data_IF_104470758368
#
_entry.id   IF_104470758368
#
_cell.length_a   1.000
_cell.length_b   1.000
_cell.length_c   1.000
_cell.angle_alpha   90.00
_cell.angle_beta   90.00
_cell.angle_gamma   90.00
#
_symmetry.space_group_name_H-M   'P 1'
#
loop_
_entity.id
_entity.type
_entity.pdbx_description
1 polymer ?
#
# COMPACT_ATOMS: atom_id res chain seq x y z
N UNK A 1 46.96 47.00 78.67
CA UNK A 1 46.61 47.77 77.81
C UNK A 1 45.06 47.57 77.48
N UNK A 2 43.92 47.50 78.78
CA UNK A 2 42.90 48.65 78.93
C UNK A 2 41.63 48.37 77.89
N UNK A 3 40.66 48.20 78.21
CA UNK A 3 39.36 49.05 78.00
C UNK A 3 38.90 48.18 76.47
N UNK A 4 37.38 48.04 76.67
CA UNK A 4 36.21 48.37 77.01
C UNK A 4 34.64 47.26 76.51
N UNK A 5 33.93 47.64 78.04
CA UNK A 5 32.74 46.68 77.20
C UNK A 5 31.87 47.20 76.57
N UNK A 6 30.85 46.57 75.40
CA UNK A 6 29.88 46.98 75.31
C UNK A 6 28.44 45.53 74.87
N UNK A 7 27.60 45.27 75.78
CA UNK A 7 26.39 44.71 76.13
C UNK A 7 25.34 45.74 74.90
N UNK A 8 25.15 44.67 74.04
CA UNK A 8 23.77 44.85 73.23
C UNK A 8 22.36 44.02 73.75
N UNK A 9 21.78 44.34 74.30
CA UNK A 9 20.08 43.72 74.28
C UNK A 9 19.26 43.41 72.75
N UNK A 10 19.08 42.13 71.99
CA UNK A 10 18.15 42.57 71.50
C UNK A 10 17.10 41.65 71.81
N UNK A 11 16.00 42.49 71.92
CA UNK A 11 14.63 42.09 72.19
C UNK A 11 14.01 40.72 70.93
N UNK A 12 13.23 40.26 71.84
CA UNK A 12 12.30 39.27 70.62
C UNK A 12 10.90 39.76 70.18
N UNK A 13 10.93 39.08 69.09
CA UNK A 13 9.61 39.69 68.16
C UNK A 13 9.30 38.66 67.82
N UNK A 14 8.55 37.59 68.49
CA UNK A 14 8.04 36.64 67.28
C UNK A 14 7.10 36.51 66.68
N UNK A 15 6.98 36.79 65.48
CA UNK A 15 5.82 36.88 64.63
C UNK A 15 5.35 35.73 63.97
N UNK A 16 4.08 35.12 64.57
CA UNK A 16 3.11 33.84 64.18
C UNK A 16 3.02 34.37 62.41
N UNK A 17 3.31 34.02 61.78
CA UNK A 17 3.14 33.50 60.25
C UNK A 17 1.91 32.48 59.93
N UNK A 18 1.06 32.96 59.30
CA UNK A 18 -0.35 31.65 58.65
C UNK A 18 0.38 31.31 57.65
N UNK A 19 0.42 29.80 58.02
CA UNK A 19 0.80 29.13 56.86
C UNK A 19 -0.47 28.45 55.75
N UNK A 20 0.24 29.13 54.98
CA UNK A 20 -0.36 29.12 53.19
C UNK A 20 -0.49 27.50 52.75
N UNK A 21 -1.54 27.35 53.22
CA UNK A 21 -1.64 25.62 52.29
C UNK A 21 -2.08 25.85 51.30
N UNK A 22 -0.28 25.49 50.48
CA UNK A 22 -0.38 25.44 48.51
C UNK A 22 -1.23 24.32 48.36
N UNK A 23 -2.18 25.19 47.82
CA UNK A 23 -3.09 24.25 46.82
C UNK A 23 -2.30 23.31 45.69
N UNK A 24 -1.91 22.10 45.71
CA UNK A 24 -1.38 21.32 44.56
C UNK A 24 -2.39 21.36 43.71
N UNK A 25 -1.62 21.99 42.54
CA UNK A 25 -2.79 22.03 41.23
C UNK A 25 -2.56 20.22 40.60
N UNK A 26 -3.33 19.97 40.84
CA UNK A 26 -3.71 18.05 39.94
C UNK A 26 -3.34 18.83 38.48
N UNK A 27 -2.92 18.39 37.81
CA UNK A 27 -1.92 18.39 36.48
C UNK A 27 -3.18 17.43 35.82
N UNK A 28 -4.57 17.44 35.39
CA UNK A 28 -5.18 16.62 34.80
C UNK A 28 -4.25 16.33 32.99
N UNK A 29 -4.20 15.11 33.14
CA UNK A 29 -3.07 14.86 32.01
C UNK A 29 -3.92 15.43 30.83
N UNK A 30 -3.76 15.73 29.69
CA UNK A 30 -4.42 16.15 28.55
C UNK A 30 -4.98 15.48 28.18
N UNK A 31 -6.21 15.23 27.07
CA UNK A 31 -7.12 14.65 25.98
C UNK A 31 -6.04 14.15 25.57
N UNK A 32 -6.20 12.87 24.83
CA UNK A 32 -5.42 12.71 23.82
C UNK A 32 -6.35 11.92 22.28
N UNK A 33 -7.73 11.42 23.17
CA UNK A 33 -8.56 10.74 21.99
C UNK A 33 -10.16 10.95 22.74
N UNK A 34 -11.46 10.98 22.27
CA UNK A 34 -12.62 11.09 22.53
C UNK A 34 -13.26 10.19 22.40
N UNK A 35 -14.41 9.30 23.02
CA UNK A 35 -15.35 8.19 22.62
C UNK A 35 -16.14 8.80 21.84
N UNK A 36 -16.42 8.84 20.58
CA UNK A 36 -17.00 9.59 19.47
C UNK A 36 -18.46 8.80 19.07
N UNK A 37 -18.39 7.26 19.38
CA UNK A 37 -19.43 6.61 19.28
C UNK A 37 -18.95 5.65 19.83
N UNK A 38 -19.82 4.62 21.03
CA UNK A 38 -20.18 3.53 21.79
C UNK A 38 -21.24 2.81 21.79
N UNK A 39 -21.39 1.48 21.40
CA UNK A 39 -22.29 0.65 20.94
C UNK A 39 -22.11 -0.30 22.40
N UNK A 40 -23.26 -0.53 23.10
CA UNK A 40 -23.08 -1.60 24.36
C UNK A 40 -21.94 -1.12 25.63
N UNK A 41 -21.48 -2.09 26.38
CA UNK A 41 -20.64 -1.60 27.52
C UNK A 41 -19.45 -1.25 26.92
N UNK A 42 -18.74 -0.49 27.26
CA UNK A 42 -17.21 0.15 27.07
C UNK A 42 -16.38 0.12 28.68
N UNK A 43 -15.35 -0.37 29.15
CA UNK A 43 -14.87 0.09 30.34
C UNK A 43 -13.78 1.09 29.85
N UNK A 44 -12.96 1.67 30.78
CA UNK A 44 -11.86 2.56 30.39
C UNK A 44 -11.18 2.05 31.70
N UNK A 45 -10.21 2.00 31.97
CA UNK A 45 -9.09 1.46 33.42
C UNK A 45 -8.18 2.62 33.12
N UNK A 46 -8.14 3.64 33.79
CA UNK A 46 -7.37 4.95 33.91
C UNK A 46 -5.76 4.05 34.26
N UNK A 47 -4.63 5.33 33.85
CA UNK A 47 -3.49 4.55 34.31
C UNK A 47 -3.38 3.95 35.48
N UNK A 48 -3.90 4.93 36.44
CA UNK A 48 -3.94 4.18 38.02
C UNK A 48 -5.12 3.39 38.78
N UNK A 49 -5.13 2.52 37.85
CA UNK A 49 -6.35 1.36 38.26
C UNK A 49 -7.58 1.46 38.37
N UNK A 50 -8.39 2.73 38.48
CA UNK A 50 -9.43 3.00 38.39
C UNK A 50 -10.03 2.98 37.40
N UNK A 51 -11.11 1.87 37.15
CA UNK A 51 -12.03 1.09 36.12
C UNK A 51 -13.33 2.25 35.86
N UNK A 52 -13.89 2.69 34.86
CA UNK A 52 -15.60 3.75 34.44
C UNK A 52 -15.65 2.48 33.25
N UNK A 53 -17.08 3.42 33.10
CA UNK A 53 -17.68 2.99 32.00
C UNK A 53 -17.34 4.40 31.15
N UNK A 54 -16.82 3.92 29.94
CA UNK A 54 -16.58 4.92 28.95
C UNK A 54 -18.24 5.17 28.26
N UNK A 55 -18.22 6.49 28.04
CA UNK A 55 -19.63 6.92 27.36
C UNK A 55 -18.83 7.22 25.85
N UNK A 56 -19.90 7.41 25.11
CA UNK A 56 -20.05 8.67 24.30
C UNK A 56 -19.21 10.37 24.38
N UNK A 57 -18.45 10.71 24.60
CA UNK A 57 -17.86 11.79 24.24
C UNK A 57 -16.88 12.19 25.55
N UNK A 58 -16.98 11.18 26.14
CA UNK A 58 -15.98 10.80 27.10
C UNK A 58 -14.68 11.00 26.44
N UNK A 59 -13.46 12.04 27.55
CA UNK A 59 -11.74 11.99 27.24
C UNK A 59 -11.03 10.72 27.71
N UNK A 60 -10.24 10.26 26.77
CA UNK A 60 -8.89 9.42 27.08
C UNK A 60 -7.63 10.38 27.01
N UNK A 61 -7.06 9.42 27.83
CA UNK A 61 -5.59 9.72 28.31
C UNK A 61 -4.35 8.75 28.17
N UNK A 62 -3.14 9.46 27.88
CA UNK A 62 -2.23 8.06 27.92
C UNK A 62 -2.35 7.09 28.96
N UNK A 63 -2.02 6.25 29.06
CA UNK A 63 -2.06 4.93 29.89
C UNK A 63 -3.49 4.04 30.43
N UNK A 64 -4.59 4.82 29.41
CA UNK A 64 -5.92 4.51 29.79
C UNK A 64 -6.12 3.02 28.91
N UNK A 65 -6.87 1.98 29.80
CA UNK A 65 -6.86 0.73 28.74
C UNK A 65 -7.94 0.89 28.28
N UNK A 66 -8.80 0.44 27.09
CA UNK A 66 -10.07 0.95 26.64
C UNK A 66 -10.61 -0.60 26.45
N UNK A 67 -11.62 -1.10 27.14
CA UNK A 67 -12.18 -2.88 27.32
C UNK A 67 -13.55 -2.84 26.70
N UNK A 68 -13.63 -3.74 25.68
CA UNK A 68 -14.82 -3.81 24.99
C UNK A 68 -15.08 -5.07 25.31
N UNK A 69 -16.82 -5.36 26.10
CA UNK A 69 -17.46 -6.50 26.59
C UNK A 69 -17.95 -6.73 24.86
N UNK A 70 -18.76 -8.26 24.82
CA UNK A 70 -19.49 -9.00 24.37
C UNK A 70 -20.67 -7.79 23.83
N UNK A 71 -20.50 -8.02 21.87
CA UNK A 71 -21.42 -7.18 21.40
C UNK A 71 -21.23 -5.90 21.60
N UNK A 72 -20.11 -4.79 22.40
CA UNK A 72 -19.53 -3.58 22.13
C UNK A 72 -18.76 -3.64 21.55
N UNK A 73 -18.62 -2.27 20.61
CA UNK A 73 -17.27 -1.56 19.90
C UNK A 73 -17.74 0.24 20.69
N UNK A 74 -16.29 0.40 20.29
CA UNK A 74 -16.37 1.62 20.71
C UNK A 74 -15.64 2.32 19.42
N UNK A 75 -16.15 3.88 19.04
CA UNK A 75 -15.24 4.65 17.79
C UNK A 75 -14.28 5.72 18.42
N UNK A 76 -13.00 5.78 18.38
CA UNK A 76 -12.35 6.47 19.33
C UNK A 76 -11.53 7.59 18.29
N UNK A 77 -11.75 8.77 18.22
CA UNK A 77 -11.71 9.89 17.21
C UNK A 77 -10.19 10.96 18.19
N UNK A 78 -8.67 10.44 17.73
CA UNK A 78 -7.82 11.55 18.07
C UNK A 78 -7.71 12.55 17.83
N UNK A 79 -6.98 13.23 18.72
CA UNK A 79 -6.91 14.82 18.38
C UNK A 79 -5.87 15.34 17.31
N UNK A 80 -5.18 14.20 16.38
CA UNK A 80 -4.67 14.41 15.11
C UNK A 80 -5.59 14.19 14.04
N UNK A 81 -6.87 13.75 14.22
CA UNK A 81 -7.92 13.56 13.17
C UNK A 81 -7.89 12.14 12.83
N UNK A 82 -6.96 11.23 13.40
CA UNK A 82 -7.17 9.71 13.58
C UNK A 82 -8.40 9.26 13.95
N UNK A 83 -9.11 7.94 13.35
CA UNK A 83 -10.23 7.29 14.15
C UNK A 83 -9.41 5.71 14.28
N UNK A 84 -10.10 5.43 15.45
CA UNK A 84 -9.72 3.38 15.57
C UNK A 84 -11.25 3.20 16.27
N UNK A 85 -11.96 2.20 15.84
CA UNK A 85 -12.89 1.35 15.58
C UNK A 85 -12.19 -0.04 16.71
N UNK A 86 -12.64 -0.28 17.96
CA UNK A 86 -12.16 -1.34 18.77
C UNK A 86 -13.01 -2.14 18.60
N UNK A 87 -13.01 -3.62 18.19
CA UNK A 87 -14.11 -4.86 18.03
C UNK A 87 -14.38 -5.43 19.71
N UNK A 88 -15.79 -5.93 19.72
CA UNK A 88 -15.94 -6.29 20.57
C UNK A 88 -14.90 -7.08 21.26
N UNK A 89 -15.09 -7.96 22.91
CA UNK A 89 -14.52 -8.54 23.56
C UNK A 89 -12.79 -7.99 23.10
N UNK A 90 -12.09 -6.80 22.89
CA UNK A 90 -10.91 -6.53 22.81
C UNK A 90 -10.28 -5.36 23.99
N UNK A 91 -9.13 -5.28 23.78
CA UNK A 91 -8.40 -4.10 24.73
C UNK A 91 -7.48 -3.58 24.18
N UNK A 92 -7.71 -2.19 24.40
CA UNK A 92 -6.70 -1.37 23.52
C UNK A 92 -6.33 -0.51 24.67
N UNK A 93 -4.88 -0.50 24.55
CA UNK A 93 -4.00 0.70 25.48
C UNK A 93 -3.07 1.90 25.07
N UNK A 94 -3.44 3.16 24.92
CA UNK A 94 -3.40 4.29 24.54
C UNK A 94 -1.77 4.61 25.16
N UNK A 95 -0.40 3.83 25.12
CA UNK A 95 0.69 3.96 25.54
C UNK A 95 1.54 5.05 25.29
N UNK A 96 1.46 5.99 24.13
CA UNK A 96 2.04 7.10 23.92
C UNK A 96 1.04 8.27 23.29
N UNK A 97 1.03 9.05 23.29
CA UNK A 97 0.63 9.64 22.25
C UNK A 97 1.13 11.58 22.13
N UNK A 98 1.84 12.39 21.43
CA UNK A 98 2.56 12.98 21.29
C UNK A 98 2.26 13.50 19.67
N UNK A 99 1.05 14.93 19.75
CA UNK A 99 1.03 15.27 18.35
C UNK A 99 0.84 17.07 18.49
N UNK A 100 2.63 17.36 17.65
CA UNK A 100 2.87 18.55 17.87
C UNK A 100 2.37 19.45 16.48
N UNK A 101 1.60 20.54 16.37
CA UNK A 101 0.96 21.08 14.92
C UNK A 101 2.20 21.38 14.47
N UNK A 102 3.61 22.17 14.99
CA UNK A 102 4.17 23.13 14.56
C UNK A 102 5.53 21.94 14.54
N UNK A 103 5.49 21.05 15.36
CA UNK A 103 7.01 20.36 15.42
C UNK A 103 6.53 18.48 14.59
N UNK A 104 6.24 18.44 13.45
CA UNK A 104 6.15 16.90 13.10
C UNK A 104 6.89 15.92 13.44
N UNK A 105 8.16 16.53 13.30
CA UNK A 105 9.25 15.27 13.64
C UNK A 105 9.12 14.91 15.34
N UNK A 106 8.18 15.50 16.18
CA UNK A 106 7.84 15.02 17.05
C UNK A 106 6.71 14.54 17.70
N UNK A 107 6.34 13.90 16.64
CA UNK A 107 4.89 13.15 16.43
C UNK A 107 5.35 11.69 16.94
N UNK A 108 4.29 11.25 18.09
CA UNK A 108 4.47 9.90 18.39
C UNK A 108 3.15 9.49 18.71
N UNK A 109 2.73 7.98 18.54
CA UNK A 109 1.66 7.42 18.94
C UNK A 109 2.30 6.01 19.21
N UNK A 110 1.68 5.59 20.03
CA UNK A 110 2.29 4.38 20.25
C UNK A 110 0.79 3.70 21.19
N UNK A 111 0.04 2.32 20.38
CA UNK A 111 -1.21 1.48 20.64
C UNK A 111 -0.59 0.32 20.78
N UNK A 112 -1.46 -0.28 21.70
CA UNK A 112 -1.14 -1.83 22.16
C UNK A 112 -2.49 -2.40 22.20
N UNK A 113 -2.45 -3.38 20.90
CA UNK A 113 -3.74 -3.79 21.40
C UNK A 113 -3.38 -5.97 22.02
N UNK A 114 -4.07 -5.61 23.17
CA UNK A 114 -3.60 -7.23 24.19
C UNK A 114 -4.35 -7.97 23.66
N UNK A 115 -5.93 -7.84 23.02
CA UNK A 115 -6.58 -9.17 22.74
C UNK A 115 -7.33 -8.28 21.84
N UNK A 116 -8.32 -8.89 21.10
CA UNK A 116 -9.10 -8.67 19.90
C UNK A 116 -8.67 -7.94 18.77
N UNK A 117 -9.32 -7.00 18.28
CA UNK A 117 -9.17 -6.47 17.31
C UNK A 117 -9.54 -5.15 16.83
N UNK A 118 -8.88 -4.23 15.75
CA UNK A 118 -9.16 -2.67 15.62
C UNK A 118 -8.98 -2.73 13.88
N UNK A 119 -9.85 -1.38 13.59
CA UNK A 119 -9.68 -1.01 12.38
C UNK A 119 -9.15 0.69 12.42
N UNK A 120 -8.37 1.21 12.09
CA UNK A 120 -7.57 2.39 12.10
C UNK A 120 -7.74 3.07 11.24
N UNK A 121 -8.11 4.57 10.88
CA UNK A 121 -7.68 5.18 9.57
C UNK A 121 -6.89 6.64 10.87
N UNK A 122 -5.77 6.19 9.77
CA UNK A 122 -4.89 7.18 10.29
C UNK A 122 -4.68 8.94 9.92
N UNK A 123 -4.45 9.40 11.43
CA UNK A 123 -4.47 11.05 11.43
C UNK A 123 -3.04 11.65 10.96
N UNK A 124 -3.15 12.71 11.05
CA UNK A 124 -1.70 13.45 10.69
C UNK A 124 -0.72 13.17 11.35
N UNK A 125 -0.58 12.82 12.53
CA UNK A 125 0.90 11.54 13.11
C UNK A 125 0.73 10.72 12.03
N UNK A 126 0.17 9.91 11.36
CA UNK A 126 1.05 8.66 10.55
C UNK A 126 0.87 9.39 9.14
N UNK A 127 1.17 10.27 8.89
CA UNK A 127 1.00 11.00 6.88
C UNK A 127 1.93 12.19 7.25
N UNK A 128 2.83 12.47 8.22
CA UNK A 128 3.59 13.18 8.09
C UNK A 128 5.00 12.94 9.14
N UNK A 129 6.24 14.33 8.91
CA UNK A 129 7.21 14.33 9.95
C UNK A 129 7.95 12.39 10.23
N UNK A 130 7.73 12.11 11.24
CA UNK A 130 8.35 11.19 11.18
C UNK A 130 7.04 9.58 10.97
N UNK A 131 8.14 8.96 9.68
CA UNK A 131 7.57 7.69 9.03
C UNK A 131 6.98 6.88 10.10
N UNK A 132 7.79 6.46 11.73
CA UNK A 132 7.96 5.79 12.41
C UNK A 132 7.27 5.71 13.93
N UNK A 133 6.34 7.22 13.74
CA UNK A 133 5.78 8.10 14.67
C UNK A 133 4.17 7.09 15.10
N UNK A 134 3.45 6.27 14.17
CA UNK A 134 2.82 5.67 14.75
C UNK A 134 2.97 4.44 14.30
N UNK A 135 2.94 3.69 15.68
CA UNK A 135 2.95 2.34 15.99
C UNK A 135 1.94 1.61 16.93
N UNK A 136 1.42 0.54 15.90
CA UNK A 136 0.56 -0.37 16.99
C UNK A 136 1.24 -1.70 17.33
N UNK A 137 1.34 -2.02 18.58
CA UNK A 137 1.56 -2.95 18.57
C UNK A 137 0.67 -4.02 19.29
N UNK A 138 1.37 -5.25 18.81
CA UNK A 138 0.07 -6.75 18.86
C UNK A 138 0.86 -7.79 19.52
N UNK A 139 0.99 -8.37 20.73
CA UNK A 139 1.73 -9.19 21.43
C UNK A 139 3.52 -9.05 20.82
N UNK A 140 3.96 -10.09 19.99
CA UNK A 140 5.48 -10.18 19.34
C UNK A 140 5.28 -9.06 18.14
N UNK A 141 4.45 -8.50 18.02
CA UNK A 141 4.31 -7.90 16.38
C UNK A 141 3.99 -6.70 16.48
N UNK A 142 5.37 -5.90 15.62
CA UNK A 142 4.76 -4.64 15.54
C UNK A 142 3.91 -3.40 14.34
N UNK A 143 3.10 -3.25 14.21
CA UNK A 143 2.29 -2.83 12.93
C UNK A 143 2.77 -1.03 12.76
N UNK A 144 3.69 -0.99 12.05
CA UNK A 144 4.39 0.26 11.75
C UNK A 144 3.25 0.84 10.63
N UNK A 145 3.07 2.33 10.36
CA UNK A 145 2.52 2.18 9.14
C UNK A 145 2.83 3.64 8.42
N UNK A 146 1.90 4.06 7.32
CA UNK A 146 2.06 4.92 6.85
C UNK A 146 0.77 5.51 5.93
N UNK A 147 -0.15 6.50 6.59
CA UNK A 147 -1.02 7.31 5.89
C UNK A 147 -2.31 6.05 5.36
N UNK A 148 -2.76 5.02 6.76
CA UNK A 148 -3.37 4.28 5.88
C UNK A 148 -4.78 3.87 6.73
N UNK A 149 -5.79 3.52 6.18
CA UNK A 149 -7.02 2.74 6.79
C UNK A 149 -6.78 0.68 6.62
N UNK A 150 -6.62 0.43 8.14
CA UNK A 150 -6.16 -1.17 8.23
C UNK A 150 -6.75 -1.53 9.31
N UNK A 151 -6.74 -3.35 8.90
CA UNK A 151 -7.25 -3.82 9.82
C UNK A 151 -6.82 -4.44 11.01
N UNK A 152 -6.71 -4.74 11.95
CA UNK A 152 -5.34 -5.79 12.65
C UNK A 152 -6.61 -6.87 13.85
N UNK A 153 -6.45 -8.12 13.53
CA UNK A 153 -7.04 -8.76 14.62
C UNK A 153 -5.87 -9.69 15.58
N UNK A 154 -5.62 -9.52 16.37
CA UNK A 154 -4.84 -10.26 17.20
C UNK A 154 -5.64 -11.81 17.92
N UNK A 155 -5.08 -12.82 16.97
CA UNK A 155 -5.53 -14.50 17.23
C UNK A 155 -5.19 -15.17 18.31
N UNK A 156 -6.24 -15.16 18.90
CA UNK A 156 -5.99 -16.57 19.78
C UNK A 156 -6.83 -17.69 19.29
N UNK A 157 -6.96 -18.99 20.34
CA UNK A 157 -8.05 -19.73 19.98
C UNK A 157 -9.14 -19.63 19.29
N UNK A 158 -9.71 -17.89 19.44
CA UNK A 158 -11.15 -17.33 18.99
C UNK A 158 -11.02 -16.82 17.42
N UNK A 159 -10.10 -17.56 16.82
CA UNK A 159 -10.03 -17.37 15.10
C UNK A 159 -10.06 -18.59 14.49
N UNK A 160 -10.29 -19.80 14.92
CA UNK A 160 -10.64 -20.80 14.07
C UNK A 160 -12.09 -20.40 13.50
N UNK A 161 -11.95 -20.41 11.87
CA UNK A 161 -12.88 -20.38 11.41
C UNK A 161 -12.40 -21.58 9.91
N UNK A 162 -13.08 -22.49 9.87
CA UNK A 162 -12.92 -23.43 8.85
C UNK A 162 -12.54 -22.74 7.34
N UNK A 163 -12.04 -22.93 7.09
CA UNK A 163 -11.45 -22.01 5.52
C UNK A 163 -12.90 -22.26 4.87
N UNK A 164 -13.72 -21.13 3.88
CA UNK A 164 -14.88 -21.41 3.56
C UNK A 164 -14.13 -21.74 2.08
N UNK A 165 -13.68 -22.72 1.33
CA UNK A 165 -13.46 -23.14 0.13
C UNK A 165 -14.05 -22.20 -0.86
N UNK A 166 -15.34 -21.55 -1.00
CA UNK A 166 -15.72 -20.61 -1.87
C UNK A 166 -15.13 -19.10 -1.26
N UNK A 167 -14.46 -18.44 -0.49
CA UNK A 167 -14.45 -17.58 -0.27
C UNK A 167 -13.55 -16.42 -1.47
N UNK A 168 -14.51 -15.81 -1.82
CA UNK A 168 -13.79 -14.93 -2.70
C UNK A 168 -13.12 -13.38 -1.80
N UNK A 169 -11.87 -13.48 -2.70
CA UNK A 169 -11.39 -12.22 -2.11
C UNK A 169 -12.03 -11.01 -1.99
N UNK A 170 -12.43 -10.08 -1.44
CA UNK A 170 -12.95 -8.81 -1.53
C UNK A 170 -11.94 -7.74 -2.56
N UNK A 171 -10.65 -7.92 -1.98
CA UNK A 171 -9.61 -7.19 -2.29
C UNK A 171 -8.81 -7.15 -3.59
N UNK A 172 -8.72 -6.58 -5.24
CA UNK A 172 -8.03 -6.55 -5.53
C UNK A 172 -6.65 -7.13 -5.44
N UNK A 173 -6.50 -7.52 -6.43
CA UNK A 173 -4.72 -8.09 -5.93
C UNK A 173 -4.04 -7.20 -6.96
N UNK A 174 -2.88 -6.93 -6.02
CA UNK A 174 -1.62 -6.73 -6.83
C UNK A 174 -0.97 -7.26 -7.94
N UNK A 175 -1.06 -5.82 -8.77
CA UNK A 175 -0.70 -6.68 -9.99
C UNK A 175 0.57 -6.51 -10.49
N UNK A 176 0.81 -5.26 -9.93
CA UNK A 176 2.63 -5.13 -10.52
C UNK A 176 3.24 -3.99 -9.11
N UNK A 177 4.16 -4.13 -9.26
CA UNK A 177 5.31 -2.87 -8.23
C UNK A 177 6.18 -2.13 -9.43
N UNK A 178 5.96 -0.93 -9.16
CA UNK A 178 7.22 -0.24 -9.61
C UNK A 178 8.54 -0.18 -8.74
N UNK A 179 9.28 -0.98 -9.25
CA UNK A 179 11.08 -1.28 -8.73
C UNK A 179 11.81 -0.37 -9.34
N UNK A 180 11.66 0.88 -10.26
CA UNK A 180 12.34 2.08 -10.37
C UNK A 180 11.62 3.17 -10.69
N UNK A 181 11.60 3.82 -10.13
CA UNK A 181 10.58 5.05 -10.65
C UNK A 181 12.10 6.45 -10.55
N UNK A 182 11.98 6.77 -12.22
CA UNK A 182 12.70 8.33 -12.12
C UNK A 182 11.82 8.94 -12.71
N UNK A 183 11.99 10.46 -12.15
CA UNK A 183 11.32 11.80 -12.73
C UNK A 183 10.02 11.62 -12.07
N UNK A 184 9.01 12.54 -12.70
CA UNK A 184 7.34 11.90 -12.23
C UNK A 184 6.47 10.77 -12.58
N UNK A 185 6.15 10.44 -12.15
CA UNK A 185 5.22 8.81 -12.55
C UNK A 185 3.80 9.07 -11.82
N UNK A 186 3.04 9.17 -12.68
CA UNK A 186 1.40 9.07 -11.88
C UNK A 186 0.75 8.02 -12.43
N UNK A 187 -0.09 7.70 -11.65
CA UNK A 187 -1.14 6.51 -11.30
C UNK A 187 -2.42 7.20 -11.33
N UNK A 188 -3.62 6.47 -11.90
CA UNK A 188 -4.61 6.67 -11.65
C UNK A 188 -5.31 5.42 -11.08
N UNK A 189 -5.59 5.21 -10.16
CA UNK A 189 -6.29 3.85 -9.45
C UNK A 189 -7.52 4.07 -9.55
N UNK A 190 -8.46 2.81 -10.79
CA UNK A 190 -9.77 2.74 -10.73
C UNK A 190 -10.77 3.86 -11.47
N UNK A 191 -9.81 4.63 -12.33
CA UNK A 191 -10.32 5.79 -12.79
C UNK A 191 -10.21 7.26 -12.07
N UNK A 192 -9.89 7.02 -11.02
CA UNK A 192 -9.75 8.23 -9.57
C UNK A 192 -8.54 9.11 -9.60
N UNK A 193 -8.15 10.35 -9.61
CA UNK A 193 -7.41 11.25 -9.54
C UNK A 193 -6.20 10.54 -9.90
N UNK A 194 -5.14 11.08 -10.90
CA UNK A 194 -3.65 11.33 -10.77
C UNK A 194 -3.01 11.56 -9.37
N UNK A 195 -2.32 10.32 -9.02
CA UNK A 195 -1.71 10.51 -7.96
C UNK A 195 -0.18 10.08 -8.46
N UNK A 196 1.22 11.04 -7.79
CA UNK A 196 2.56 10.10 -7.87
C UNK A 196 2.91 9.48 -6.79
N UNK A 197 3.27 8.54 -7.86
CA UNK A 197 3.84 7.35 -7.29
C UNK A 197 5.50 7.01 -7.01
N UNK A 198 5.86 6.14 -6.36
CA UNK A 198 7.50 6.32 -5.51
C UNK A 198 7.69 4.82 -5.66
N UNK A 199 9.01 4.65 -5.64
CA UNK A 199 9.36 2.77 -5.65
C UNK A 199 8.37 2.38 -4.55
N UNK A 200 8.26 0.90 -4.78
CA UNK A 200 7.55 -0.17 -3.81
C UNK A 200 6.15 0.44 -3.96
N UNK A 201 5.47 0.72 -5.07
CA UNK A 201 4.23 1.47 -5.02
C UNK A 201 3.58 0.20 -5.79
N UNK A 202 2.51 0.09 -5.22
CA UNK A 202 1.72 -1.67 -6.24
C UNK A 202 0.59 -0.96 -7.12
N UNK A 203 0.47 -1.33 -8.59
CA UNK A 203 -0.42 -0.91 -9.61
C UNK A 203 -1.40 -2.34 -9.99
N UNK A 204 -2.83 -1.91 -9.92
CA UNK A 204 -3.88 -2.97 -9.97
C UNK A 204 -4.26 -2.97 -11.32
N UNK A 205 -5.06 -4.12 -12.12
CA UNK A 205 -5.83 -4.12 -12.69
C UNK A 205 -7.13 -3.28 -12.90
N UNK A 206 -6.74 -2.09 -14.06
CA UNK A 206 -7.92 -1.03 -14.14
C UNK A 206 -6.87 0.33 -13.94
N UNK A 207 -5.73 0.12 -13.80
CA UNK A 207 -5.17 1.79 -13.59
C UNK A 207 -4.38 2.05 -14.78
N UNK A 208 -4.67 3.30 -14.30
CA UNK A 208 -4.06 3.85 -15.82
C UNK A 208 -2.76 4.70 -15.03
N UNK A 209 -1.28 4.73 -16.01
CA UNK A 209 -0.15 4.82 -15.43
C UNK A 209 0.06 6.17 -16.70
N UNK A 210 1.03 7.22 -16.22
CA UNK A 210 1.67 8.55 -17.15
C UNK A 210 2.88 8.35 -16.65
N UNK A 211 3.81 8.94 -17.41
CA UNK A 211 5.71 9.11 -17.60
C UNK A 211 5.40 10.49 -17.73
N UNK A 212 5.63 11.49 -17.07
CA UNK A 212 6.55 12.81 -17.40
C UNK A 212 7.64 12.51 -18.44
N UNK A 213 7.61 13.72 -18.93
CA UNK A 213 9.41 14.18 -19.69
C UNK A 213 10.47 13.79 -18.71
N UNK A 214 11.74 13.11 -19.04
CA UNK A 214 12.80 12.90 -18.56
C UNK A 214 12.25 11.97 -17.21
N UNK A 215 11.31 10.95 -17.56
CA UNK A 215 11.13 10.29 -16.36
C UNK A 215 10.18 8.86 -17.14
N UNK A 216 10.96 7.79 -16.52
CA UNK A 216 10.44 6.51 -16.34
C UNK A 216 9.75 5.77 -15.14
N UNK A 217 9.46 4.66 -15.49
CA UNK A 217 9.36 3.47 -14.20
C UNK A 217 9.43 2.00 -15.11
N UNK A 218 9.88 1.09 -14.32
CA UNK A 218 10.47 0.18 -14.39
C UNK A 218 9.23 -0.83 -13.50
N UNK A 219 7.89 -1.09 -13.81
CA UNK A 219 7.37 -2.28 -13.69
C UNK A 219 7.72 -3.87 -13.41
N UNK A 220 7.26 -4.25 -12.30
CA UNK A 220 7.49 -6.01 -12.24
C UNK A 220 6.09 -6.82 -11.90
N UNK A 221 5.66 -7.64 -12.20
CA UNK A 221 4.08 -8.28 -12.49
C UNK A 221 4.43 -9.68 -11.71
N UNK A 222 3.77 -9.91 -11.01
CA UNK A 222 3.30 -11.42 -10.21
C UNK A 222 3.42 -12.68 -10.79
N UNK A 223 3.89 -12.59 -12.12
CA UNK A 223 4.26 -13.35 -12.86
C UNK A 223 5.99 -13.57 -13.58
N UNK A 224 6.30 -12.28 -12.79
CA UNK A 224 7.69 -12.19 -13.75
C UNK A 224 7.93 -11.24 -14.40
N UNK A 225 6.82 -11.19 -15.50
CA UNK A 225 6.50 -9.89 -16.28
C UNK A 225 7.28 -8.29 -15.82
N UNK A 226 7.61 -8.13 -16.90
CA UNK A 226 8.33 -6.36 -16.52
C UNK A 226 8.25 -5.49 -17.77
N UNK A 227 7.90 -4.64 -17.32
CA UNK A 227 7.44 -3.19 -18.15
C UNK A 227 8.73 -1.91 -17.87
N UNK A 228 9.21 -1.84 -18.85
CA UNK A 228 9.81 -0.17 -18.66
C UNK A 228 8.55 0.81 -19.10
N UNK A 229 7.99 1.67 -18.68
CA UNK A 229 7.48 2.71 -19.21
C UNK A 229 8.15 4.00 -19.82
N UNK A 230 8.59 4.22 -21.16
CA UNK A 230 9.22 5.59 -21.63
C UNK A 230 8.65 6.59 -20.94
N UNK A 231 9.41 7.57 -21.32
CA UNK A 231 9.06 9.06 -21.29
C UNK A 231 7.88 9.76 -21.91
N UNK A 232 7.18 10.75 -21.85
CA UNK A 232 5.97 11.21 -21.97
C UNK A 232 4.82 9.84 -22.32
N UNK A 233 4.60 9.13 -22.19
CA UNK A 233 4.34 7.54 -22.21
C UNK A 233 2.69 7.25 -21.35
N UNK A 234 1.70 6.77 -22.14
CA UNK A 234 0.79 6.62 -21.09
C UNK A 234 -0.14 5.21 -21.51
N UNK A 235 0.48 4.37 -20.53
CA UNK A 235 -0.21 2.54 -20.36
C UNK A 235 -2.07 2.61 -19.46
N UNK A 236 -2.03 1.57 -20.07
CA UNK A 236 -3.38 1.03 -18.71
C UNK A 236 -3.41 -0.59 -18.53
N UNK A 237 -3.44 -1.07 -17.51
CA UNK A 237 -3.48 -2.66 -17.13
C UNK A 237 -4.98 -2.86 -17.06
N UNK A 238 -5.31 -3.34 -18.13
CA UNK A 238 -6.64 -3.10 -18.91
C UNK A 238 -7.38 -4.40 -18.23
N UNK A 239 -6.01 -6.01 -18.09
CA UNK A 239 -6.68 -7.05 -17.39
C UNK A 239 -5.19 -7.68 -16.95
N UNK A 240 -5.67 -7.94 -15.38
CA UNK A 240 -4.75 -8.89 -15.18
C UNK A 240 -4.81 -9.89 -14.39
N UNK A 241 -4.75 -10.86 -14.51
CA UNK A 241 -5.15 -12.32 -13.28
C UNK A 241 -3.64 -13.79 -13.29
N UNK A 242 -2.96 -13.62 -12.44
CA UNK A 242 -1.96 -14.65 -12.32
C UNK A 242 -2.69 -15.16 -11.35
N UNK A 243 -2.85 -16.66 -11.21
CA UNK A 243 -3.12 -17.55 -10.29
C UNK A 243 -1.87 -17.46 -9.26
N UNK A 244 -1.72 -17.37 -8.08
CA UNK A 244 -0.53 -16.90 -7.46
C UNK A 244 -0.19 -18.24 -6.64
N UNK A 245 1.39 -18.66 -6.54
CA UNK A 245 1.76 -19.59 -5.78
C UNK A 245 1.17 -20.25 -4.90
N UNK A 246 0.35 -21.39 -4.58
CA UNK A 246 0.27 -22.18 -3.23
C UNK A 246 1.11 -23.19 -3.31
N UNK A 247 0.99 -22.97 -1.51
CA UNK A 247 2.48 -23.50 -0.86
C UNK A 247 2.97 -24.98 -1.45
N UNK A 248 4.35 -24.79 -2.01
CA UNK A 248 5.29 -26.17 -2.88
C UNK A 248 3.96 -26.30 -3.91
N UNK A 249 3.63 -25.68 -4.65
CA UNK A 249 2.81 -26.10 -6.19
C UNK A 249 3.98 -24.91 -7.38
N UNK A 250 3.75 -25.42 -8.51
CA UNK A 250 4.83 -24.93 -9.32
C UNK A 250 3.31 -24.05 -9.98
N UNK A 251 3.62 -22.24 -10.13
CA UNK A 251 3.24 -20.87 -10.55
C UNK A 251 2.56 -21.94 -12.23
N UNK A 252 1.33 -22.34 -12.30
CA UNK A 252 0.79 -23.02 -13.69
C UNK A 252 1.34 -21.93 -14.47
N UNK A 253 1.58 -20.45 -14.34
CA UNK A 253 1.40 -19.67 -15.25
C UNK A 253 -0.23 -19.09 -16.06
N UNK A 254 -1.28 -19.97 -15.50
CA UNK A 254 -2.69 -19.67 -16.05
C UNK A 254 -2.90 -18.28 -15.51
N UNK A 255 -3.39 -17.48 -16.40
CA UNK A 255 -3.70 -16.46 -16.54
C UNK A 255 -4.00 -15.40 -17.64
N UNK A 256 -4.09 -14.25 -17.08
CA UNK A 256 -3.96 -13.37 -18.62
C UNK A 256 -3.79 -11.90 -18.03
N UNK A 257 -3.07 -11.14 -19.55
CA UNK A 257 -2.39 -9.96 -19.12
C UNK A 257 -2.62 -8.88 -20.21
N UNK A 258 -3.39 -8.04 -20.51
CA UNK A 258 -3.97 -6.90 -21.37
C UNK A 258 -3.65 -5.83 -21.13
N UNK A 259 -2.54 -5.55 -21.49
CA UNK A 259 -1.39 -3.82 -21.49
C UNK A 259 -2.74 -3.02 -22.55
N UNK A 260 -2.79 -2.09 -21.89
CA UNK A 260 -3.18 -1.12 -23.35
C UNK A 260 -2.28 0.09 -23.32
N UNK A 261 -1.45 0.64 -24.52
CA UNK A 261 -0.87 1.49 -24.65
C UNK A 261 -1.34 2.61 -25.63
N UNK A 262 -1.67 3.71 -24.94
CA UNK A 262 -2.49 5.32 -25.33
C UNK A 262 -1.53 6.36 -26.00
N UNK A 263 -0.10 5.97 -25.54
CA UNK A 263 0.61 7.16 -26.00
C UNK A 263 2.17 6.84 -26.06
N UNK A 264 3.66 7.07 -26.67
CA UNK A 264 4.60 7.27 -26.00
C UNK A 264 5.24 5.24 -26.59
N UNK A 265 5.87 5.21 -25.54
CA UNK A 265 6.70 3.76 -25.53
C UNK A 265 6.52 3.22 -24.77
N UNK A 266 7.34 1.53 -24.62
CA UNK A 266 7.82 0.82 -23.62
C UNK A 266 8.58 -0.39 -24.36
N UNK A 267 9.22 -1.05 -23.23
CA UNK A 267 9.97 -1.91 -23.29
C UNK A 267 9.39 -3.42 -22.41
N UNK A 268 8.85 -4.70 -23.03
CA UNK A 268 8.76 -5.75 -22.06
C UNK A 268 9.25 -6.68 -22.11
N UNK A 269 9.41 -7.29 -21.25
CA UNK A 269 9.98 -8.36 -21.25
C UNK A 269 8.78 -9.78 -20.45
N UNK A 270 8.31 -10.79 -21.14
CA UNK A 270 7.39 -11.81 -20.62
C UNK A 270 7.60 -12.64 -19.45
N UNK A 271 6.90 -12.43 -18.36
CA UNK A 271 6.73 -13.70 -17.13
C UNK A 271 6.28 -15.35 -17.64
N UNK A 272 5.78 -15.89 -16.88
CA UNK A 272 5.48 -17.00 -16.65
C UNK A 272 3.94 -17.16 -17.68
N UNK A 273 3.28 -16.19 -17.39
CA UNK A 273 2.19 -16.46 -18.66
C UNK A 273 2.37 -16.29 -19.70
N UNK A 274 3.15 -15.38 -20.50
CA UNK A 274 3.90 -14.78 -21.75
C UNK A 274 4.38 -16.51 -22.31
N UNK A 275 5.39 -17.70 -21.36
CA UNK A 275 6.11 -18.65 -21.64
C UNK A 275 4.51 -19.70 -21.90
N UNK A 276 4.03 -19.87 -20.77
CA UNK A 276 2.90 -20.98 -20.86
C UNK A 276 1.76 -20.66 -21.59
N UNK A 277 1.14 -19.29 -21.69
CA UNK A 277 -0.45 -19.02 -22.22
C UNK A 277 0.08 -18.05 -23.40
N UNK A 278 0.74 -18.13 -24.47
CA UNK A 278 0.94 -17.04 -25.30
C UNK A 278 -0.12 -16.42 -25.55
N UNK A 279 -0.93 -16.73 -25.99
CA UNK A 279 -2.17 -16.14 -26.56
C UNK A 279 -3.42 -15.33 -25.40
N UNK A 280 -2.62 -15.13 -24.28
CA UNK A 280 -3.50 -14.53 -23.45
C UNK A 280 -2.51 -13.50 -22.98
N UNK A 281 -1.22 -13.12 -23.22
CA UNK A 281 -0.72 -12.19 -23.22
C UNK A 281 -1.03 -10.96 -24.14
N UNK A 282 -1.22 -10.17 -24.10
CA UNK A 282 -1.51 -8.86 -25.69
C UNK A 282 -0.84 -7.38 -24.65
N UNK A 283 -0.47 -6.73 -26.06
CA UNK A 283 -0.22 -5.18 -25.95
C UNK A 283 -1.22 -4.79 -26.80
N UNK A 284 -2.38 -3.88 -26.94
CA UNK A 284 -3.32 -3.45 -27.46
C UNK A 284 -3.33 -1.72 -27.58
N UNK A 285 -2.92 -1.18 -29.00
CA UNK A 285 -3.08 0.47 -28.90
C UNK A 285 -4.34 0.53 -29.58
N UNK A 286 -4.72 1.79 -29.96
CA UNK A 286 -5.99 2.30 -30.92
C UNK A 286 -5.73 1.47 -32.47
N UNK A 287 -4.65 1.17 -32.77
CA UNK A 287 -4.57 1.02 -34.12
C UNK A 287 -3.98 -0.43 -34.52
N UNK A 288 -3.63 -0.73 -33.36
CA UNK A 288 -2.26 -2.32 -33.60
C UNK A 288 -2.96 -3.52 -32.45
N UNK A 289 -2.78 -4.64 -32.37
CA UNK A 289 -2.30 -5.54 -31.49
C UNK A 289 -1.42 -6.18 -31.42
N UNK A 290 -0.29 -6.57 -30.32
CA UNK A 290 0.81 -7.17 -30.01
C UNK A 290 0.55 -8.76 -29.32
N UNK A 291 0.46 -9.74 -29.66
CA UNK A 291 0.58 -10.37 -29.47
C UNK A 291 1.93 -11.29 -29.36
N UNK A 292 2.07 -12.16 -28.09
CA UNK A 292 3.43 -12.71 -27.71
C UNK A 292 3.55 -14.09 -27.52
N UNK A 293 5.21 -14.35 -28.09
CA UNK A 293 5.82 -15.71 -27.86
C UNK A 293 6.27 -15.81 -26.51
N UNK A 294 6.54 -15.93 -25.62
CA UNK A 294 7.75 -15.43 -24.43
C UNK A 294 8.96 -14.94 -25.17
N UNK A 295 8.57 -13.27 -25.08
CA UNK A 295 8.96 -12.36 -25.61
C UNK A 295 9.97 -11.56 -24.79
N UNK A 296 11.20 -10.38 -25.40
CA UNK A 296 11.64 -9.13 -25.36
C UNK A 296 11.63 -8.37 -26.29
N UNK A 297 9.98 -7.48 -26.44
CA UNK A 297 10.31 -6.20 -27.60
C UNK A 297 10.45 -5.30 -27.29
N UNK A 298 9.94 -4.18 -28.01
CA UNK A 298 10.12 -2.75 -27.76
C UNK A 298 9.05 -2.37 -28.41
N UNK A 299 8.12 -1.19 -27.96
CA UNK A 299 6.80 -0.86 -28.95
C UNK A 299 7.01 0.93 -28.13
N UNK A 300 6.81 1.51 -29.46
CA UNK A 300 6.22 3.29 -29.52
C UNK A 300 5.48 3.33 -30.91
N UNK A 301 4.77 4.45 -30.16
CA UNK A 301 3.95 4.89 -31.07
C UNK A 301 4.25 6.56 -31.60
N UNK A 302 3.42 6.62 -32.76
CA UNK A 302 4.29 7.72 -34.15
C UNK A 302 2.77 8.19 -34.94
N UNK A 303 3.16 9.67 -35.34
CA UNK A 303 2.35 10.28 -36.50
C UNK A 303 1.99 8.89 -36.95
N UNK A 304 0.90 9.61 -37.81
CA UNK A 304 0.35 8.75 -38.84
C UNK A 304 1.42 9.22 -40.02
N UNK A 305 1.75 8.12 -41.14
CA UNK A 305 2.19 8.78 -42.31
C UNK A 305 3.71 8.67 -41.83
N UNK A 306 5.09 8.36 -40.56
CA UNK A 306 5.65 8.29 -40.08
C UNK A 306 6.89 7.85 -40.93
N UNK A 307 7.89 7.64 -41.64
CA UNK A 307 8.64 6.67 -42.41
C UNK A 307 9.25 5.92 -41.71
N UNK A 308 9.43 4.45 -42.70
CA UNK A 308 10.24 3.53 -42.22
C UNK A 308 11.26 3.90 -41.41
N UNK A 309 12.40 4.49 -41.76
CA UNK A 309 13.33 5.06 -40.69
C UNK A 309 13.03 5.80 -39.87
N UNK A 310 12.06 5.95 -39.04
CA UNK A 310 11.25 7.00 -37.96
C UNK A 310 12.45 7.54 -37.00
N UNK A 311 12.44 8.62 -37.26
CA UNK A 311 13.80 8.97 -35.97
C UNK A 311 13.11 9.44 -34.56
N UNK A 312 14.16 9.56 -33.64
CA UNK A 312 13.84 10.03 -32.10
C UNK A 312 12.91 11.29 -32.04
N UNK A 313 13.33 12.22 -32.50
CA UNK A 313 11.89 13.11 -32.89
C UNK A 313 10.87 13.08 -33.67
N UNK A 314 10.48 11.98 -34.08
CA UNK A 314 9.00 11.50 -34.99
C UNK A 314 8.22 11.14 -33.57
N UNK A 315 8.84 10.40 -32.77
CA UNK A 315 8.46 9.26 -31.86
C UNK A 315 8.36 10.00 -30.06
N UNK A 316 7.42 8.78 -29.64
CA UNK A 316 7.55 9.13 -28.18
C UNK A 316 7.02 9.95 -27.36
N UNK A 317 6.37 10.77 -27.73
CA UNK A 317 5.25 12.07 -27.39
C UNK A 317 4.41 11.82 -27.88
N UNK A 318 3.59 10.66 -28.73
CA UNK A 318 2.65 10.66 -29.68
C UNK A 318 1.36 9.64 -29.23
N UNK A 319 0.53 10.15 -29.36
CA UNK A 319 -0.60 9.09 -29.21
C UNK A 319 -0.65 8.17 -30.25
N UNK A 320 -1.20 6.17 -29.80
CA UNK A 320 -0.87 5.09 -30.30
C UNK A 320 -2.12 5.32 -31.40
N UNK A 321 -3.14 6.30 -31.88
CA UNK A 321 -4.14 6.70 -32.88
C UNK A 321 -3.23 6.87 -34.51
N UNK A 322 -1.85 7.29 -34.46
CA UNK A 322 -0.96 7.33 -35.73
C UNK A 322 -0.46 6.32 -36.39
N UNK A 323 0.64 5.90 -35.55
CA UNK A 323 1.24 4.76 -36.27
C UNK A 323 1.90 4.02 -35.10
N UNK A 324 1.77 2.79 -35.29
CA UNK A 324 2.97 1.57 -33.92
C UNK A 324 3.63 0.87 -34.64
N UNK A 325 5.25 1.25 -33.75
CA UNK A 325 6.61 0.21 -34.52
C UNK A 325 6.76 -0.49 -33.27
N UNK A 326 6.75 -1.54 -34.04
CA UNK A 326 7.88 -2.92 -32.66
C UNK A 326 8.46 -3.52 -33.29
N UNK A 327 9.33 -3.47 -32.30
CA UNK A 327 10.69 -4.31 -32.60
C UNK A 327 10.65 -6.10 -31.52
N UNK A 328 11.29 -6.70 -32.03
CA UNK A 328 11.36 -8.03 -31.48
C UNK A 328 13.02 -7.98 -30.83
N UNK A 329 13.25 -8.15 -29.55
CA UNK A 329 14.79 -8.51 -29.04
C UNK A 329 14.97 -9.97 -28.77
N UNK A 330 14.19 -10.16 -28.28
CA UNK A 330 14.13 -11.79 -28.39
C UNK A 330 12.43 -12.48 -28.21
N UNK A 331 13.05 -14.36 -28.49
CA UNK A 331 11.47 -14.64 -29.19
C UNK A 331 10.37 -14.20 -30.18
N UNK A 332 9.49 -14.24 -30.32
CA UNK A 332 8.72 -14.09 -31.66
C UNK A 332 7.01 -13.31 -31.12
N UNK A 333 7.36 -12.14 -31.45
CA UNK A 333 5.65 -11.22 -31.49
C UNK A 333 4.69 -11.60 -32.63
N UNK A 334 3.48 -11.26 -32.78
CA UNK A 334 2.76 -11.23 -33.54
C UNK A 334 2.02 -9.63 -33.85
N UNK A 335 2.46 -8.70 -34.59
CA UNK A 335 1.52 -7.39 -35.06
C UNK A 335 0.57 -7.73 -35.89
N UNK A 336 -0.29 -7.20 -35.33
CA UNK A 336 -2.01 -7.09 -36.08
C UNK A 336 -2.35 -5.53 -36.19
N UNK A 337 -2.93 -4.95 -37.52
CA UNK A 337 -3.38 -4.31 -37.39
C UNK A 337 -5.09 -4.05 -37.35
N UNK A 338 -6.11 -3.41 -37.30
CA UNK A 338 -7.36 -3.84 -37.76
C UNK A 338 -7.89 -4.02 -38.69
N UNK A 339 -7.05 -4.45 -39.52
CA UNK A 339 -7.89 -5.45 -40.62
C UNK A 339 -6.27 -5.76 -41.38
N UNK A 340 -6.51 -7.17 -42.16
CA UNK A 340 -5.23 -7.76 -42.54
C UNK A 340 -4.66 -9.02 -41.92
N UNK A 341 -3.94 -9.44 -41.83
CA UNK A 341 -3.17 -10.67 -41.35
C UNK A 341 -2.46 -10.97 -40.90
N UNK A 342 -2.21 -11.30 -39.21
CA UNK A 342 -0.81 -11.08 -38.59
C UNK A 342 0.10 -11.07 -39.08
N UNK A 343 1.87 -10.16 -38.64
CA UNK A 343 2.57 -10.51 -39.17
C UNK A 343 3.43 -10.78 -38.22
N UNK A 344 4.11 -11.41 -38.38
CA UNK A 344 5.11 -12.48 -37.34
C UNK A 344 6.30 -12.06 -37.25
N UNK A 345 6.84 -11.21 -36.35
CA UNK A 345 8.45 -10.91 -36.16
C UNK A 345 9.17 -11.75 -35.29
N UNK A 346 10.10 -12.31 -35.56
CA UNK A 346 11.07 -13.08 -34.97
C UNK A 346 11.89 -12.41 -34.25
N UNK A 347 13.10 -12.58 -33.34
CA UNK A 347 14.18 -11.46 -32.83
C UNK A 347 14.98 -11.16 -33.87
N UNK A 348 15.11 -9.81 -33.82
CA UNK A 348 15.77 -9.23 -34.92
C UNK A 348 15.04 -8.40 -35.92
N UNK A 349 13.69 -8.84 -35.97
CA UNK A 349 12.93 -8.04 -37.15
C UNK A 349 12.25 -7.40 -36.19
N UNK A 350 11.71 -5.96 -37.27
CA UNK A 350 10.68 -4.76 -36.27
C UNK A 350 9.81 -4.92 -37.99
N UNK A 351 8.05 -4.44 -37.65
CA UNK A 351 7.37 -4.23 -38.24
C UNK A 351 6.44 -2.84 -37.59
N UNK A 352 5.37 -2.67 -38.82
CA UNK A 352 4.87 -1.51 -38.22
C UNK A 352 3.18 -1.42 -38.86
N UNK A 353 2.23 -0.89 -37.60
CA UNK A 353 0.90 -0.82 -38.42
C UNK A 353 0.45 1.23 -38.35
N UNK A 354 0.61 1.65 -39.79
CA UNK A 354 0.55 3.15 -40.43
C UNK A 354 -0.89 3.55 -39.90
N UNK A 355 -1.66 3.84 -38.89
CA UNK A 355 -2.79 4.02 -38.52
C UNK A 355 -4.21 2.92 -38.55
N UNK A 356 -5.41 3.51 -38.56
CA UNK A 356 -6.27 2.26 -38.60
C UNK A 356 -6.30 2.22 -40.14
N UNK A 357 -7.56 0.85 -40.16
CA UNK A 357 -7.40 -0.02 -40.87
C UNK A 357 -6.40 -0.42 -42.20
N UNK A 358 -4.72 -0.51 -41.65
CA UNK A 358 -3.98 -0.55 -42.40
C UNK A 358 -3.14 -1.57 -41.71
N UNK A 359 -3.06 -2.38 -42.87
CA UNK A 359 -2.12 -4.15 -42.29
C UNK A 359 -0.95 -3.53 -41.28
N UNK A 360 -0.39 -4.71 -40.50
CA UNK A 360 0.41 -4.71 -40.45
C UNK A 360 1.68 -4.95 -41.53
N UNK A 361 2.75 -4.73 -41.55
CA UNK A 361 3.93 -5.58 -42.13
C UNK A 361 5.50 -5.47 -41.71
N UNK A 362 6.12 -5.98 -41.89
CA UNK A 362 7.65 -5.58 -41.74
C UNK A 362 8.67 -4.52 -42.34
N UNK A 363 9.43 -4.14 -41.18
CA UNK A 363 10.96 -3.90 -42.17
C UNK A 363 11.92 -3.82 -42.77
N UNK A 364 12.29 -3.76 -43.25
CA UNK A 364 13.84 -4.05 -43.62
C UNK A 364 14.97 -3.35 -43.04
N UNK A 365 14.57 -2.83 -41.90
CA UNK A 365 15.57 -2.33 -40.87
C UNK A 365 14.65 -2.26 -40.02
N UNK A 366 15.57 -1.79 -38.17
CA UNK A 366 14.87 -1.65 -37.59
C UNK A 366 15.16 0.18 -37.51
N UNK A 367 14.28 0.97 -37.04
CA UNK A 367 14.25 2.10 -36.94
C UNK A 367 15.06 2.58 -36.05
N UNK A 368 15.90 3.40 -36.25
CA UNK A 368 16.87 4.25 -35.22
C UNK A 368 16.70 4.55 -33.81
N UNK A 369 15.77 5.01 -33.66
CA UNK A 369 14.49 5.41 -32.35
C UNK A 369 15.07 4.37 -31.19
N UNK A 370 15.04 2.96 -31.60
CA UNK A 370 14.83 1.56 -30.73
C UNK A 370 16.16 1.03 -30.27
N UNK A 371 17.63 1.79 -30.95
CA UNK A 371 18.86 2.01 -30.69
C UNK A 371 19.37 2.67 -30.25
N UNK A 372 18.62 3.72 -29.86
CA UNK A 372 18.84 5.40 -29.09
C UNK A 372 17.76 5.20 -27.68
N UNK A 373 16.96 4.63 -27.25
CA UNK A 373 15.91 4.36 -26.43
C UNK A 373 17.26 4.17 -25.50
N UNK A 374 17.39 5.32 -23.96
CA UNK A 374 18.05 5.41 -23.50
C UNK A 374 17.20 4.75 -21.75
N UNK A 375 16.61 4.14 -21.53
CA UNK A 375 15.50 3.90 -20.77
C UNK A 375 16.38 2.50 -20.11
N UNK A 376 16.19 1.83 -18.66
CA UNK A 376 16.44 0.39 -18.68
C UNK A 376 15.75 -0.45 -19.90
N UNK A 377 16.58 -1.99 -19.77
CA UNK A 377 16.14 -2.90 -20.47
C UNK A 377 15.51 -3.98 -19.11
N UNK A 378 14.04 -4.09 -19.44
CA UNK A 378 13.09 -4.68 -18.17
C UNK A 378 13.83 -6.08 -17.37
N UNK A 379 14.29 -6.71 -18.61
CA UNK A 379 14.95 -7.86 -18.16
C UNK A 379 16.35 -7.91 -17.34
N UNK A 380 17.08 -7.12 -17.50
CA UNK A 380 18.55 -6.17 -16.97
C UNK A 380 18.08 -6.42 -15.02
N UNK A 381 16.83 -5.55 -14.89
CA UNK A 381 16.67 -4.83 -13.58
C UNK A 381 16.66 -6.41 -12.94
N UNK A 382 17.87 -6.23 -12.04
CA UNK A 382 17.36 -7.17 -11.44
C UNK A 382 16.51 -7.27 -10.03
N UNK A 383 15.56 -8.41 -9.70
CA UNK A 383 14.37 -8.33 -8.94
C UNK A 383 14.21 -9.49 -8.01
N UNK A 384 13.83 -9.43 -6.94
CA UNK A 384 13.84 -10.26 -5.78
C UNK A 384 12.03 -10.52 -5.90
N UNK A 385 12.00 -11.59 -6.37
CA UNK A 385 10.02 -11.79 -6.91
C UNK A 385 9.31 -11.84 -5.89
N UNK A 386 10.18 -13.16 -4.80
CA UNK A 386 9.80 -13.26 -3.54
C UNK A 386 9.52 -12.60 -2.38
N UNK A 387 10.27 -11.50 -2.67
CA UNK A 387 9.99 -10.59 -1.75
C UNK A 387 8.83 -9.36 -2.07
N UNK A 388 8.51 -9.13 -3.47
CA UNK A 388 7.84 -8.07 -4.04
C UNK A 388 6.28 -9.26 -4.11
N UNK A 389 6.25 -10.43 -4.31
CA UNK A 389 4.90 -10.92 -4.34
C UNK A 389 5.26 -12.04 -3.62
N UNK A 390 5.60 -12.36 -2.94
CA UNK A 390 5.54 -14.18 -2.18
C UNK A 390 4.62 -13.95 -1.46
N UNK A 391 3.51 -14.88 -1.80
CA UNK A 391 2.32 -15.34 -0.40
C UNK A 391 2.41 -16.82 0.30
N UNK A 392 2.16 -16.96 1.60
CA UNK A 392 1.72 -18.51 2.10
C UNK A 392 0.35 -18.19 2.54
N UNK A 393 0.31 -19.37 2.43
CA UNK A 393 -1.00 -19.59 3.49
C UNK A 393 -0.99 -19.63 5.10
N UNK A 394 -1.69 -18.85 5.53
CA UNK A 394 -2.16 -18.77 6.97
C UNK A 394 -1.63 -20.26 7.97
N UNK A 395 -1.03 -20.62 8.67
CA UNK A 395 -0.57 -21.58 9.94
C UNK A 395 -2.07 -21.89 10.19
N UNK A 396 -2.47 -23.14 10.29
CA UNK A 396 -3.48 -23.78 11.17
C UNK A 396 -3.64 -23.71 12.63
N UNK A 397 -2.50 -23.33 12.70
CA UNK A 397 -2.03 -22.88 14.46
C UNK A 397 -2.28 -21.27 14.90
N UNK A 398 -3.60 -21.27 14.85
CA UNK A 398 -4.28 -19.85 15.36
C UNK A 398 -3.92 -19.69 16.90
N UNK A 399 -2.29 -18.91 16.87
CA UNK A 399 -1.97 -17.54 17.35
C UNK A 399 -1.59 -16.69 16.92
N UNK A 400 -1.50 -15.78 16.41
CA UNK A 400 -0.77 -14.48 16.14
C UNK A 400 -1.42 -13.18 15.88
N UNK A 401 -0.84 -12.41 15.09
CA UNK A 401 -1.26 -10.83 14.11
C UNK A 401 -1.80 -11.48 13.03
N UNK A 402 -3.30 -10.94 12.30
CA UNK A 402 -3.59 -10.58 11.22
C UNK A 402 -3.91 -9.27 11.13
N UNK A 403 -3.14 -8.96 10.00
CA UNK A 403 -3.38 -7.74 9.14
C UNK A 403 -4.25 -7.21 7.89
N UNK A 404 -5.35 -6.63 7.59
CA UNK A 404 -5.41 -6.18 6.27
C UNK A 404 -5.27 -4.85 5.85
N UNK A 405 -4.52 -4.36 5.08
CA UNK A 405 -5.17 -3.01 4.11
C UNK A 405 -5.79 -2.37 3.89
N UNK A 406 -6.79 -1.55 3.78
CA UNK A 406 -7.58 -1.25 2.98
C UNK A 406 -7.49 0.25 2.01
N UNK A 407 -6.38 0.83 2.58
CA UNK A 407 -5.81 1.80 1.85
C UNK A 407 -4.79 2.07 2.81
N UNK A 408 -3.83 2.47 1.46
CA UNK A 408 -2.02 2.65 1.63
C UNK A 408 -1.05 2.35 2.08
N UNK A 409 -0.41 2.37 3.00
CA UNK A 409 0.86 0.90 3.32
C UNK A 409 0.87 0.91 4.85
N UNK A 410 1.01 -0.45 5.11
CA UNK A 410 1.26 -0.94 6.49
C UNK A 410 2.76 -1.85 6.49
N UNK A 411 3.75 -1.73 7.37
CA UNK A 411 4.60 -2.44 8.29
C UNK A 411 4.12 -3.47 9.02
N UNK A 412 4.44 -4.79 8.84
CA UNK A 412 4.26 -5.95 9.90
C UNK A 412 5.91 -6.19 10.26
N UNK A 413 6.34 -6.08 11.47
CA UNK A 413 7.40 -6.40 12.21
C UNK A 413 7.83 -7.28 13.25
N UNK A 414 8.24 -8.41 12.88
CA UNK A 414 8.54 -8.94 14.25
C UNK A 414 10.08 -10.13 13.86
N UNK A 415 10.53 -9.78 14.78
CA UNK A 415 12.50 -10.50 15.23
C UNK A 415 12.92 -10.38 13.68
N UNK A 416 13.22 -8.82 13.83
CA UNK A 416 13.83 -8.31 12.73
C UNK A 416 13.73 -8.59 11.29
N UNK A 417 12.40 -9.30 11.09
CA UNK A 417 11.66 -9.41 9.62
C UNK A 417 10.49 -8.64 9.32
N UNK A 418 10.56 -7.58 8.37
CA UNK A 418 9.39 -6.72 8.04
C UNK A 418 8.63 -7.88 6.46
N UNK A 419 7.22 -7.05 6.69
CA UNK A 419 6.71 -7.14 5.81
C UNK A 419 5.66 -6.61 5.04
N UNK A 420 5.66 -5.69 4.14
CA UNK A 420 5.70 -4.79 3.53
C UNK A 420 4.44 -4.80 3.02
N UNK A 421 3.03 -4.65 3.32
CA UNK A 421 1.45 -4.25 2.70
C UNK A 421 1.18 -3.14 2.33
N UNK A 422 0.64 -3.45 0.84
CA UNK A 422 -0.31 -2.35 0.17
C UNK A 422 -1.48 -2.76 0.68
N UNK A 423 -2.53 -1.68 0.08
CA UNK A 423 -4.25 -1.75 -0.13
C UNK A 423 -4.40 -3.62 -0.67
N UNK A 424 -5.36 -3.89 0.14
CA UNK A 424 -5.62 -5.23 -0.61
C UNK A 424 -4.61 -6.61 -0.27
N UNK A 425 -3.50 -6.26 0.37
CA UNK A 425 -2.72 -7.14 0.98
C UNK A 425 -3.49 -7.57 2.08
N UNK A 426 -2.60 -8.52 2.79
CA UNK A 426 -3.06 -9.19 4.04
C UNK A 426 -1.45 -9.87 4.79
N UNK A 427 -1.21 -9.70 5.95
CA UNK A 427 -0.05 -10.63 6.18
C UNK A 427 -0.68 -11.71 7.80
N UNK A 428 0.05 -12.44 8.41
CA UNK A 428 0.30 -12.89 9.23
C UNK A 428 1.53 -12.84 9.98
N UNK A 429 1.73 -12.64 11.34
CA UNK A 429 2.73 -13.17 11.94
C UNK A 429 2.68 -13.57 13.24
N UNK A 430 3.09 -14.86 13.72
CA UNK A 430 3.00 -15.75 15.10
C UNK A 430 3.98 -15.83 15.60
N UNK A 431 4.34 -16.32 16.75
CA UNK A 431 5.24 -16.41 17.72
C UNK A 431 6.22 -17.66 17.44
N UNK A 432 6.04 -18.63 16.16
CA UNK A 432 6.59 -19.05 15.87
C UNK A 432 6.88 -19.11 13.69
N UNK A 433 6.07 -18.38 13.79
CA UNK A 433 6.03 -17.84 12.37
C UNK A 433 6.34 -16.42 12.42
N UNK A 434 7.33 -15.96 11.45
CA UNK A 434 8.23 -14.53 11.04
C UNK A 434 6.78 -13.81 10.23
N UNK A 435 6.73 -12.97 9.92
CA UNK A 435 6.05 -12.17 9.46
C UNK A 435 5.91 -12.59 8.17
N UNK A 436 4.67 -12.97 7.20
CA UNK A 436 4.17 -13.67 5.92
C UNK A 436 3.19 -12.81 5.00
N UNK A 437 3.42 -12.65 3.85
CA UNK A 437 2.05 -12.15 3.30
C UNK A 437 1.02 -13.46 2.95
N UNK A 438 0.08 -12.69 3.00
CA UNK A 438 -0.81 -13.94 2.69
C UNK A 438 -2.07 -14.04 1.42
N UNK A 439 -1.78 -15.42 0.57
CA UNK A 439 -2.36 -15.34 -0.59
C UNK A 439 -3.91 -15.09 -0.43
N UNK A 440 -4.52 -14.32 0.03
CA UNK A 440 -6.03 -13.97 0.65
C UNK A 440 -6.09 -13.18 1.86
N UNK A 441 -6.93 -12.05 1.52
CA UNK A 441 -7.41 -10.91 2.94
C UNK A 441 -8.35 -12.43 3.80
N UNK A 442 -8.24 -13.14 4.78
CA UNK A 442 -8.60 -13.76 5.38
C UNK A 442 -9.88 -13.22 6.07
N UNK A 443 -11.56 -14.36 5.68
CA UNK A 443 -12.06 -13.82 5.49
C UNK A 443 -12.93 -13.47 6.93
N UNK A 444 -12.35 -13.79 8.10
CA UNK A 444 -12.75 -12.84 9.56
C UNK A 444 -12.39 -11.63 9.69
N UNK A 445 -11.28 -10.76 8.73
CA UNK A 445 -11.12 -9.33 8.18
C UNK A 445 -11.54 -8.70 7.02
N UNK A 446 -12.18 -10.02 6.06
CA UNK A 446 -12.83 -9.21 5.15
C UNK A 446 -14.10 -9.33 5.05
N UNK A 447 -14.60 -9.93 5.89
CA UNK A 447 -16.42 -9.49 6.35
C UNK A 447 -16.99 -9.46 7.64
N UNK A 448 -15.63 -8.76 8.61
CA UNK A 448 -16.14 -8.58 9.84
C UNK A 448 -17.26 -7.71 9.74
N UNK A 449 -18.59 -8.34 10.38
CA UNK A 449 -19.83 -7.25 10.96
C UNK A 449 -18.93 -5.90 11.65
N UNK A 450 -18.01 -5.87 12.39
CA UNK A 450 -17.74 -4.98 13.22
C UNK A 450 -16.62 -4.13 12.86
N UNK A 451 -16.36 -4.93 11.84
CA UNK A 451 -14.65 -3.34 11.19
C UNK A 451 -15.31 -3.05 9.47
N UNK A 452 -16.31 -3.13 9.38
CA UNK A 452 -17.04 -2.91 7.17
C UNK A 452 -16.49 -1.64 6.96
N UNK A 453 -16.64 -1.43 5.96
CA UNK A 453 -16.17 -0.53 5.02
C UNK A 453 -17.38 1.13 5.15
N UNK A 454 -18.08 0.65 5.94
CA UNK A 454 -19.47 1.81 5.92
C UNK A 454 -18.83 3.02 7.36
N UNK A 455 -18.14 2.51 8.30
CA UNK A 455 -17.98 3.14 9.82
C UNK A 455 -17.21 4.39 9.83
N UNK A 456 -16.13 4.64 9.02
CA UNK A 456 -15.78 5.72 8.79
C UNK A 456 -16.57 7.07 8.07
N UNK A 457 -17.66 7.15 7.49
CA UNK A 457 -18.64 7.73 6.74
C UNK A 457 -19.40 8.71 8.03
N UNK A 458 -19.55 9.59 8.23
CA UNK A 458 -19.45 10.54 8.84
C UNK A 458 -21.38 10.47 9.23
N UNK A 459 -21.83 10.06 8.41
CA UNK A 459 -23.24 10.00 8.32
C UNK A 459 -23.96 8.47 8.69
N UNK A 460 -23.29 7.74 9.67
CA UNK A 460 -24.60 6.88 10.43
C UNK A 460 -24.95 6.86 11.52
N UNK A 461 -26.02 7.95 11.27
CA UNK A 461 -27.21 8.24 12.14
C UNK A 461 -28.54 6.91 11.85
N UNK A 462 -28.89 5.90 12.24
CA UNK A 462 -29.97 5.13 12.55
C UNK A 462 -30.68 4.24 11.93
N UNK A 463 -30.49 2.99 11.69
CA UNK A 463 -32.22 2.69 12.23
C UNK A 463 -31.80 2.14 13.72
#
# INVERSE_FOLDING_TARGET
MKTLLILWSLLVTMALAPGVAGAQAVSTAPAVATAAAVDGTVFVTRAGGRQTILARGSSLQVGDAINTTRNSTVRLHFTDGGETVVRPESTLVVQTYQFQKEMPSQDNMFLQLIKGGIRALTGAIGKRGNADAYQLRANTATVGIRGTDFSVRLCQQDCQETGDANHRNSATPVAARAVQVRGVVKVSHAGGAMVSITEGQPLYSGDMLQTQLDSHVVLVFSDGSRITVNPSSQMGISEYAHAAKSDGAASSGIGSMIIDMFKGGLRFATGLIGKSNPEKVKVRTATATIGIRGTVFDVVCAPGGSADSASPADLGDMPCGGSVFAQTREGTITLSGTKGEPVVLPAGQSGRVNGLDIPARTLPVIPNYFKTINTPEPEKVQVNLEGLFGLQTAPDTSTGVLVTVHEGKVVLAQAQKDVLLDAGESAFAGRAVIPVRLQSVPPILDRDPFLSSGMFKANMCRR
#
